data_IF_165396356863
#
_entry.id   IF_165396356863
#
_cell.length_a   1.000
_cell.length_b   1.000
_cell.length_c   1.000
_cell.angle_alpha   90.00
_cell.angle_beta   90.00
_cell.angle_gamma   90.00
#
_symmetry.space_group_name_H-M   'P 1'
#
loop_
_entity.id
_entity.type
_entity.pdbx_description
1 polymer ?
#
# COMPACT_ATOMS: atom_id res chain seq x y z
N UNK A 1 4.16 67.28 -33.98
CA UNK A 1 5.35 67.13 -34.84
C UNK A 1 6.31 66.62 -35.08
N UNK A 2 6.97 66.31 -35.97
CA UNK A 2 7.69 65.39 -36.96
C UNK A 2 9.28 65.69 -36.69
N UNK A 3 9.98 64.98 -36.84
CA UNK A 3 11.69 64.88 -37.17
C UNK A 3 12.53 64.49 -36.47
N UNK A 4 13.48 63.27 -36.71
CA UNK A 4 14.19 62.95 -38.39
C UNK A 4 14.22 61.84 -38.30
N UNK A 5 13.85 60.96 -39.19
CA UNK A 5 14.55 60.61 -40.73
C UNK A 5 16.14 60.95 -40.98
N UNK A 6 16.67 60.10 -41.02
CA UNK A 6 17.71 59.63 -42.57
C UNK A 6 17.57 58.45 -43.17
N UNK A 7 17.08 57.92 -44.00
CA UNK A 7 17.33 58.19 -45.28
C UNK A 7 18.63 57.55 -45.35
N UNK A 8 18.64 56.35 -46.70
CA UNK A 8 17.76 56.25 -47.58
C UNK A 8 18.49 54.65 -48.13
N UNK A 9 17.64 54.20 -48.94
CA UNK A 9 18.14 53.14 -50.53
C UNK A 9 18.71 52.28 -50.36
N UNK A 10 19.10 50.86 -50.95
CA UNK A 10 17.72 50.21 -52.24
C UNK A 10 17.99 48.83 -52.13
N UNK A 11 17.43 48.18 -52.02
CA UNK A 11 16.80 46.80 -53.30
C UNK A 11 18.01 46.05 -53.40
N UNK A 12 18.11 45.03 -53.34
CA UNK A 12 17.85 44.06 -54.36
C UNK A 12 16.86 43.19 -54.05
N UNK A 13 15.45 42.80 -54.63
CA UNK A 13 14.73 41.85 -54.83
C UNK A 13 14.93 40.94 -55.87
N UNK A 14 14.91 39.41 -54.78
CA UNK A 14 14.34 38.71 -55.94
C UNK A 14 13.83 37.77 -55.05
N UNK A 15 12.38 37.77 -55.17
CA UNK A 15 11.35 36.08 -55.32
C UNK A 15 11.02 35.00 -54.29
N UNK A 16 9.98 35.20 -53.33
CA UNK A 16 9.43 33.92 -54.08
C UNK A 16 8.29 33.33 -51.90
N UNK A 17 7.15 34.32 -51.90
CA UNK A 17 6.31 33.67 -51.49
C UNK A 17 5.66 33.27 -50.03
N UNK A 18 5.10 33.66 -48.88
CA UNK A 18 5.01 33.63 -47.89
C UNK A 18 3.95 31.85 -47.48
N UNK A 19 4.37 31.40 -46.33
CA UNK A 19 3.37 30.61 -46.08
C UNK A 19 3.26 30.86 -44.37
N UNK A 20 2.94 30.73 -43.65
CA UNK A 20 2.78 30.84 -42.23
C UNK A 20 2.80 29.54 -41.55
N UNK A 21 2.65 29.07 -40.13
CA UNK A 21 3.98 28.65 -39.47
C UNK A 21 3.50 27.13 -39.02
N UNK A 22 4.33 26.62 -39.36
CA UNK A 22 4.59 25.17 -38.78
C UNK A 22 3.62 24.44 -37.71
N UNK A 23 2.50 23.93 -37.59
CA UNK A 23 2.17 23.30 -36.83
C UNK A 23 3.14 21.97 -36.51
N UNK A 24 3.81 21.59 -35.70
CA UNK A 24 4.39 20.73 -35.16
C UNK A 24 3.53 19.58 -34.73
N UNK A 25 3.49 18.55 -35.76
CA UNK A 25 2.51 17.16 -35.37
C UNK A 25 3.77 16.16 -35.05
N UNK A 26 2.74 15.98 -33.66
CA UNK A 26 3.28 15.31 -32.53
C UNK A 26 3.74 13.50 -33.62
N UNK A 27 4.52 12.87 -32.77
CA UNK A 27 4.95 11.88 -33.21
C UNK A 27 3.72 10.73 -33.75
N UNK A 28 3.77 9.94 -34.48
CA UNK A 28 2.69 9.11 -34.58
C UNK A 28 2.81 8.26 -33.49
N UNK A 29 1.66 8.00 -32.46
CA UNK A 29 1.24 7.39 -31.77
C UNK A 29 1.06 5.59 -32.25
N UNK A 30 1.84 5.39 -31.69
CA UNK A 30 2.24 3.58 -31.34
C UNK A 30 0.48 2.83 -31.85
N UNK A 31 0.59 2.55 -33.50
CA UNK A 31 -0.23 1.81 -33.98
C UNK A 31 -1.36 1.20 -33.10
N UNK A 32 -2.31 1.49 -32.87
CA UNK A 32 -3.19 0.26 -31.61
C UNK A 32 -3.40 -0.28 -32.88
N UNK A 33 -3.19 -2.03 -32.31
CA UNK A 33 -3.64 -2.92 -33.20
C UNK A 33 -4.81 -3.42 -32.88
N UNK A 34 -6.21 -2.77 -34.00
CA UNK A 34 -7.96 -2.93 -33.98
C UNK A 34 -8.08 -4.31 -33.46
N UNK A 35 -9.13 -4.26 -32.45
CA UNK A 35 -9.33 -5.99 -31.55
C UNK A 35 -9.60 -7.20 -32.77
N UNK A 36 -10.29 -6.82 -33.83
CA UNK A 36 -11.01 -7.81 -34.74
C UNK A 36 -9.61 -8.33 -35.62
N UNK A 37 -8.48 -7.24 -35.58
CA UNK A 37 -7.10 -7.56 -36.21
C UNK A 37 -5.97 -8.52 -35.06
N UNK A 38 -5.92 -8.74 -34.20
CA UNK A 38 -5.13 -9.36 -33.14
C UNK A 38 -5.30 -10.52 -33.46
N UNK A 39 -5.60 -11.65 -33.91
CA UNK A 39 -5.39 -12.85 -34.23
C UNK A 39 -4.67 -13.05 -35.25
N UNK A 40 -5.49 -11.94 -36.68
CA UNK A 40 -4.45 -12.26 -37.85
C UNK A 40 -3.35 -11.89 -37.59
N UNK A 41 -2.64 -10.86 -36.91
CA UNK A 41 -1.45 -10.21 -36.75
C UNK A 41 -0.40 -11.04 -36.19
N UNK A 42 -1.29 -11.95 -34.96
CA UNK A 42 -0.41 -12.77 -34.01
C UNK A 42 -0.16 -13.95 -34.98
N UNK A 43 -1.35 -14.76 -35.77
CA UNK A 43 -1.00 -15.54 -36.74
C UNK A 43 0.00 -15.69 -37.26
N UNK A 44 -0.09 -13.95 -38.15
CA UNK A 44 0.97 -13.62 -39.37
C UNK A 44 2.29 -13.79 -38.41
N UNK A 45 2.36 -13.12 -37.64
CA UNK A 45 3.26 -13.05 -36.60
C UNK A 45 4.02 -14.30 -36.20
N UNK A 46 3.64 -15.23 -35.75
CA UNK A 46 3.82 -16.78 -35.66
C UNK A 46 4.39 -17.24 -36.93
N UNK A 47 3.40 -17.41 -37.81
CA UNK A 47 4.07 -17.66 -39.19
C UNK A 47 5.25 -16.94 -39.82
N UNK A 48 5.48 -16.13 -39.54
CA UNK A 48 6.80 -15.23 -39.78
C UNK A 48 7.96 -15.90 -39.04
N UNK A 49 7.98 -16.11 -38.00
CA UNK A 49 8.53 -16.95 -37.14
C UNK A 49 8.97 -18.35 -37.38
N UNK A 50 7.80 -18.81 -38.04
CA UNK A 50 8.42 -20.44 -38.67
C UNK A 50 8.91 -20.65 -39.95
N UNK A 51 9.29 -19.21 -40.62
CA UNK A 51 10.48 -19.22 -41.56
C UNK A 51 11.52 -19.65 -40.89
N UNK A 52 12.19 -21.43 -41.51
CA UNK A 52 13.57 -21.83 -41.29
C UNK A 52 14.30 -20.46 -41.95
N UNK A 53 14.82 -20.18 -40.29
CA UNK A 53 15.84 -18.94 -40.22
C UNK A 53 16.94 -19.48 -41.26
N UNK A 54 17.22 -19.17 -42.49
CA UNK A 54 18.64 -19.56 -43.27
C UNK A 54 19.87 -20.15 -42.24
N UNK A 55 20.11 -20.94 -42.20
CA UNK A 55 20.78 -21.75 -41.80
C UNK A 55 22.20 -20.99 -41.18
N UNK A 56 22.06 -20.08 -40.62
CA UNK A 56 22.75 -19.63 -39.39
C UNK A 56 22.42 -20.26 -37.79
N UNK A 57 23.64 -21.72 -37.71
CA UNK A 57 23.21 -22.03 -36.78
C UNK A 57 23.30 -20.62 -35.55
N UNK A 58 21.99 -20.92 -34.66
CA UNK A 58 22.61 -19.89 -33.35
C UNK A 58 23.73 -20.73 -32.72
N UNK A 59 24.64 -19.11 -32.95
CA UNK A 59 26.28 -19.19 -32.78
C UNK A 59 25.11 -19.55 -31.12
N UNK A 60 25.64 -20.76 -30.45
CA UNK A 60 25.32 -21.08 -28.93
C UNK A 60 26.63 -20.66 -28.51
N UNK A 61 26.61 -19.39 -28.51
CA UNK A 61 28.04 -19.09 -27.21
C UNK A 61 27.48 -19.70 -25.72
N UNK A 62 28.09 -20.86 -25.63
CA UNK A 62 27.78 -21.34 -24.32
C UNK A 62 28.90 -20.01 -23.40
N UNK A 63 28.07 -19.15 -23.30
CA UNK A 63 28.59 -18.19 -21.83
C UNK A 63 28.87 -19.49 -20.97
N UNK A 64 29.78 -20.40 -20.50
CA UNK A 64 29.39 -20.77 -19.24
C UNK A 64 29.72 -20.01 -18.54
N UNK A 65 28.47 -19.59 -17.97
CA UNK A 65 28.97 -18.72 -16.35
C UNK A 65 30.07 -18.84 -15.43
N UNK A 66 30.55 -18.02 -15.57
CA UNK A 66 31.97 -17.98 -14.30
C UNK A 66 31.44 -18.34 -13.04
N UNK A 67 31.24 -19.20 -12.44
CA UNK A 67 30.82 -19.29 -11.27
C UNK A 67 31.52 -19.84 -9.94
N UNK A 68 32.86 -19.59 -10.37
CA UNK A 68 34.65 -19.62 -9.69
C UNK A 68 34.20 -18.34 -8.54
N UNK A 69 33.50 -17.01 -8.54
CA UNK A 69 32.81 -16.13 -7.54
C UNK A 69 31.75 -15.83 -6.82
N UNK A 70 30.92 -16.90 -7.28
CA UNK A 70 29.58 -16.97 -6.61
C UNK A 70 29.56 -17.51 -5.20
N UNK A 71 30.39 -18.37 -5.26
CA UNK A 71 31.00 -19.23 -3.46
C UNK A 71 30.84 -17.79 -2.79
N UNK A 72 32.24 -16.91 -2.80
CA UNK A 72 32.33 -15.48 -2.36
C UNK A 72 31.29 -14.84 -2.40
N UNK A 73 30.39 -14.37 -3.01
CA UNK A 73 29.43 -13.75 -3.31
C UNK A 73 28.58 -13.47 -2.49
N UNK A 74 28.20 -14.91 -2.55
CA UNK A 74 27.07 -15.44 -1.59
C UNK A 74 27.60 -15.57 0.01
N UNK A 75 28.49 -15.83 0.35
CA UNK A 75 29.80 -15.84 1.51
C UNK A 75 29.16 -14.00 2.09
N UNK A 76 29.78 -13.36 1.23
CA UNK A 76 29.29 -11.99 1.34
C UNK A 76 28.07 -10.95 1.66
N UNK A 77 27.38 -11.92 1.24
CA UNK A 77 25.80 -11.52 1.10
C UNK A 77 25.30 -11.75 2.67
N UNK A 78 25.68 -13.27 3.14
CA UNK A 78 25.46 -13.55 4.12
C UNK A 78 25.74 -12.67 5.61
N UNK A 79 27.48 -11.94 5.51
CA UNK A 79 27.91 -11.22 6.43
C UNK A 79 27.16 -9.83 6.19
N UNK A 80 26.08 -8.94 5.18
CA UNK A 80 25.76 -7.71 5.38
C UNK A 80 25.07 -7.84 6.64
N UNK A 81 24.29 -8.22 7.52
CA UNK A 81 23.67 -8.68 8.29
C UNK A 81 24.52 -8.72 9.80
N UNK A 82 25.20 -7.78 10.60
CA UNK A 82 25.94 -8.29 11.55
C UNK A 82 24.91 -8.95 13.12
N UNK A 83 25.72 -10.12 13.00
CA UNK A 83 24.89 -11.25 14.53
C UNK A 83 24.21 -10.09 15.36
N UNK A 84 24.96 -9.32 15.73
CA UNK A 84 24.67 -7.75 16.99
C UNK A 84 22.98 -7.49 16.50
N UNK A 85 23.15 -7.24 15.26
CA UNK A 85 21.29 -6.69 14.86
C UNK A 85 20.51 -7.53 14.96
N UNK A 86 21.00 -8.93 14.42
CA UNK A 86 19.97 -10.06 14.52
C UNK A 86 19.43 -10.39 15.91
N UNK A 87 20.49 -10.25 17.01
CA UNK A 87 19.89 -10.45 17.98
C UNK A 87 19.06 -9.86 18.71
N UNK A 88 19.51 -8.25 18.29
CA UNK A 88 18.99 -6.93 18.89
C UNK A 88 17.34 -7.28 18.29
N UNK A 89 17.12 -7.70 16.77
CA UNK A 89 15.61 -7.79 16.20
C UNK A 89 15.09 -9.15 16.75
N UNK A 90 15.54 -10.16 17.40
CA UNK A 90 15.18 -11.74 18.35
C UNK A 90 14.87 -10.72 19.72
N UNK A 91 15.08 -10.13 20.39
CA UNK A 91 14.97 -9.75 21.41
C UNK A 91 13.60 -8.28 21.37
N UNK A 92 13.64 -7.40 20.16
CA UNK A 92 12.55 -6.99 19.74
C UNK A 92 11.13 -8.10 19.89
N UNK A 93 11.39 -8.56 18.53
CA UNK A 93 10.67 -9.55 18.37
C UNK A 93 9.55 -10.09 20.52
N UNK A 94 10.39 -10.63 20.76
CA UNK A 94 10.28 -11.40 21.62
C UNK A 94 9.69 -10.57 23.05
N UNK A 95 10.35 -9.22 23.13
CA UNK A 95 9.60 -8.24 23.87
C UNK A 95 8.01 -8.03 23.29
N UNK A 96 8.13 -7.40 22.08
CA UNK A 96 6.70 -7.23 21.53
C UNK A 96 5.94 -8.17 21.51
N UNK A 97 6.12 -9.39 21.20
CA UNK A 97 5.27 -10.28 21.36
C UNK A 97 4.65 -10.58 23.40
N UNK A 98 5.64 -10.71 23.88
CA UNK A 98 4.89 -10.51 25.64
C UNK A 98 4.17 -9.11 25.43
N UNK A 99 4.39 -7.81 24.75
CA UNK A 99 3.77 -6.88 25.15
C UNK A 99 2.45 -6.74 24.79
N UNK A 100 2.14 -7.76 23.30
CA UNK A 100 1.04 -7.84 22.91
C UNK A 100 0.12 -8.62 23.81
N UNK A 101 0.71 -9.94 24.25
CA UNK A 101 0.18 -10.83 25.37
C UNK A 101 -0.51 -9.63 26.38
N UNK A 102 0.11 -9.26 27.07
CA UNK A 102 -0.37 -8.56 28.01
C UNK A 102 -1.29 -6.99 27.45
N UNK A 103 -1.24 -6.51 26.38
CA UNK A 103 -2.37 -5.43 26.36
C UNK A 103 -3.41 -6.67 25.95
N UNK A 104 -3.48 -7.91 25.41
CA UNK A 104 -4.82 -8.22 24.73
C UNK A 104 -5.29 -9.04 26.26
N UNK A 105 -4.81 -9.39 27.30
CA UNK A 105 -5.08 -10.14 28.91
C UNK A 105 -6.15 -8.51 29.54
N UNK A 106 -5.12 -7.14 29.16
CA UNK A 106 -5.78 -6.15 29.53
C UNK A 106 -6.55 -6.01 29.26
N UNK A 107 -7.00 -5.62 27.94
CA UNK A 107 -8.41 -5.47 26.88
C UNK A 107 -9.76 -6.79 27.34
N UNK A 108 -9.41 -7.41 27.73
CA UNK A 108 -10.07 -9.01 27.83
C UNK A 108 -10.74 -8.33 29.61
N UNK A 109 -10.09 -8.15 30.47
CA UNK A 109 -10.14 -7.55 31.78
C UNK A 109 -10.73 -6.67 31.58
N UNK A 110 -10.90 -5.71 30.91
CA UNK A 110 -11.53 -4.41 30.98
C UNK A 110 -12.62 -4.92 30.45
N UNK A 111 -12.90 -5.53 29.73
CA UNK A 111 -14.69 -6.00 29.24
C UNK A 111 -15.08 -6.71 30.30
N UNK A 112 -14.61 -7.37 30.95
CA UNK A 112 -15.29 -8.31 32.28
C UNK A 112 -15.34 -7.55 33.43
N UNK A 113 -14.73 -6.31 33.76
CA UNK A 113 -14.96 -5.11 34.92
C UNK A 113 -15.76 -4.47 34.06
N UNK A 114 -15.98 -3.85 32.99
CA UNK A 114 -17.15 -3.17 32.74
C UNK A 114 -18.46 -4.18 32.58
N UNK A 115 -18.54 -5.32 32.59
CA UNK A 115 -19.79 -5.83 32.82
C UNK A 115 -19.51 -6.67 34.51
N UNK A 116 -18.75 -6.74 34.78
CA UNK A 116 -19.06 -6.88 36.08
C UNK A 116 -19.78 -5.45 37.11
N UNK A 117 -19.08 -4.20 36.64
CA UNK A 117 -19.96 -2.89 37.62
C UNK A 117 -21.20 -2.47 36.49
N UNK A 118 -21.12 -2.90 35.31
CA UNK A 118 -22.96 -2.84 35.24
C UNK A 118 -23.92 -4.23 35.87
N UNK A 119 -23.37 -4.83 36.31
CA UNK A 119 -23.85 -6.06 36.82
C UNK A 119 -23.87 -5.43 38.45
N UNK A 120 -23.52 -4.60 39.10
CA UNK A 120 -23.02 -4.40 40.10
C UNK A 120 -24.27 -3.11 40.16
N UNK A 121 -24.48 -2.12 39.49
CA UNK A 121 -24.86 -0.56 38.92
C UNK A 121 -26.59 -1.77 39.09
N UNK A 122 -27.03 -2.66 38.40
CA UNK A 122 -28.38 -3.04 38.05
C UNK A 122 -28.80 -3.96 39.11
N UNK A 123 -27.86 -4.99 39.94
CA UNK A 123 -28.35 -5.15 41.27
C UNK A 123 -28.40 -3.88 42.39
N UNK A 124 -27.70 -2.75 42.68
CA UNK A 124 -27.67 -2.05 43.51
C UNK A 124 -29.16 -1.31 43.39
N UNK A 125 -29.63 -1.05 42.06
CA UNK A 125 -30.91 -0.66 41.40
C UNK A 125 -31.91 -1.12 41.95
N UNK A 126 -31.89 -2.61 41.92
CA UNK A 126 -32.95 -3.08 42.42
C UNK A 126 -33.07 -3.35 43.45
N UNK A 127 -32.33 -3.47 44.25
CA UNK A 127 -32.42 -3.64 45.64
C UNK A 127 -33.07 -2.28 46.29
N UNK A 128 -32.29 -1.06 45.65
CA UNK A 128 -33.45 0.17 45.52
C UNK A 128 -34.82 0.02 45.58
N UNK A 129 -34.79 -0.43 44.15
CA UNK A 129 -36.28 -0.68 43.55
C UNK A 129 -37.04 -1.54 44.96
N UNK A 130 -36.52 -2.62 45.77
CA UNK A 130 -37.32 -3.31 46.86
C UNK A 130 -37.26 -2.66 47.30
N UNK A 131 -35.93 -1.93 48.30
CA UNK A 131 -36.20 -1.13 49.52
C UNK A 131 -37.56 0.08 49.10
N UNK A 132 -37.42 0.98 48.34
CA UNK A 132 -38.78 1.87 47.90
C UNK A 132 -39.99 1.64 47.27
N UNK A 133 -40.36 -0.35 47.72
CA UNK A 133 -41.51 -0.53 47.35
C UNK A 133 -42.29 -0.78 48.05
N UNK A 134 -43.76 -0.28 48.63
CA UNK A 134 -44.72 0.19 49.34
C UNK A 134 -45.00 -1.44 50.24
N UNK A 135 -45.22 -2.55 49.42
CA UNK A 135 -45.01 -3.32 50.09
C UNK A 135 -44.37 -3.86 51.22
N UNK A 136 -43.09 -3.02 51.81
CA UNK A 136 -41.46 -2.86 52.39
C UNK A 136 -42.52 -2.17 53.71
N UNK A 137 -43.65 -0.98 53.51
CA UNK A 137 -44.08 -0.23 54.22
C UNK A 137 -45.54 -0.79 55.20
N UNK A 138 -45.85 -1.51 53.96
CA UNK A 138 -47.15 -2.28 54.85
C UNK A 138 -47.08 -3.73 55.75
N UNK A 139 -45.62 -4.18 56.15
CA UNK A 139 -45.58 -5.27 56.46
C UNK A 139 -45.19 -4.85 58.02
N UNK A 140 -45.94 -5.26 58.81
CA UNK A 140 -45.61 -5.26 60.20
C UNK A 140 -44.32 -5.15 61.21
N UNK A 141 -43.03 -6.30 60.29
CA UNK A 141 -41.62 -6.06 60.46
C UNK A 141 -40.89 -5.98 59.23
N UNK A 142 -40.64 -4.85 58.80
CA UNK A 142 -39.75 -4.28 57.28
C UNK A 142 -38.67 -5.43 57.28
N UNK A 143 -38.38 -6.20 55.83
CA UNK A 143 -36.74 -6.39 55.90
C UNK A 143 -35.97 -6.14 56.66
N UNK A 144 -35.72 -4.70 56.04
CA UNK A 144 -34.67 -4.01 56.07
C UNK A 144 -34.39 -3.48 57.94
N UNK A 145 -35.37 -3.48 58.57
CA UNK A 145 -34.95 -3.54 60.17
C UNK A 145 -34.11 -5.31 60.57
N UNK A 146 -34.22 -6.55 59.85
CA UNK A 146 -33.63 -7.41 60.12
C UNK A 146 -32.36 -7.49 59.31
N UNK A 147 -31.98 -7.09 58.21
CA UNK A 147 -31.02 -7.25 57.70
C UNK A 147 -30.29 -6.10 57.93
N UNK A 148 -30.23 -4.95 58.99
CA UNK A 148 -29.14 -4.08 59.00
C UNK A 148 -28.24 -3.68 58.21
N UNK A 149 -28.57 -3.77 56.73
CA UNK A 149 -27.46 -2.98 56.12
C UNK A 149 -26.25 -2.03 56.89
N UNK A 150 -24.92 -1.73 57.06
CA UNK A 150 -24.56 -0.66 57.97
C UNK A 150 -24.37 0.41 56.83
#
# INVERSE_FOLDING_TARGET
>A
EPGEQIDLEEQEEESLVEGEPEEKEAPPSRRLIHPNDVLKILEAFVMGLKKPKDSQAPVKMKYVRDNLKDSEYWEALTTVIPDATQNLWDALYTALEKYHLVLTQRAKLLLENRSLEQQNTELQMLLQQYLDSKINSELQVPPTQVLRVP
#
